data_IF_623294440357
#
_entry.id   IF_623294440357
#
_cell.length_a   1.000
_cell.length_b   1.000
_cell.length_c   1.000
_cell.angle_alpha   90.00
_cell.angle_beta   90.00
_cell.angle_gamma   90.00
#
_symmetry.space_group_name_H-M   'P 1'
#
loop_
_entity.id
_entity.type
_entity.pdbx_description
1 polymer ?
#
# COMPACT_ATOMS: atom_id res chain seq x y z
N UNK A 1 -0.22 -26.17 8.46
CA UNK A 1 0.40 -25.26 8.43
C UNK A 1 0.62 -25.24 10.48
N UNK A 2 1.82 -25.63 11.03
CA UNK A 2 1.74 -25.67 12.49
C UNK A 2 2.29 -24.42 13.70
N UNK A 3 3.52 -23.82 12.76
CA UNK A 3 4.10 -22.95 12.99
C UNK A 3 4.79 -22.16 12.33
N UNK A 4 4.33 -20.64 12.73
CA UNK A 4 4.68 -19.44 11.30
C UNK A 4 5.93 -18.80 12.07
N UNK A 5 6.57 -19.00 11.27
CA UNK A 5 7.93 -17.30 11.45
C UNK A 5 7.44 -15.76 11.30
N UNK A 6 7.43 -14.80 11.67
CA UNK A 6 6.86 -13.65 11.35
C UNK A 6 8.19 -12.46 11.14
N UNK A 7 7.82 -12.83 9.64
CA UNK A 7 9.42 -12.02 8.90
C UNK A 7 8.96 -10.78 9.27
N UNK A 8 8.70 -9.65 10.21
CA UNK A 8 8.20 -8.45 10.13
C UNK A 8 8.04 -8.02 11.59
N UNK A 9 8.13 -6.87 11.57
CA UNK A 9 7.77 -6.03 12.90
C UNK A 9 6.47 -5.13 13.68
N UNK A 10 6.46 -4.74 14.76
CA UNK A 10 5.48 -3.32 15.13
C UNK A 10 3.95 -4.08 14.65
N UNK A 11 2.91 -2.93 14.26
CA UNK A 11 1.41 -3.37 14.67
C UNK A 11 0.88 -4.59 13.89
N UNK A 12 1.36 -4.92 12.29
CA UNK A 12 1.24 -5.88 11.33
C UNK A 12 2.11 -7.60 12.06
N UNK A 13 3.35 -7.45 12.42
CA UNK A 13 3.33 -8.36 13.52
C UNK A 13 2.56 -8.85 14.56
N UNK A 14 2.52 -8.16 15.25
CA UNK A 14 1.27 -8.20 16.57
C UNK A 14 -0.22 -8.94 15.91
N UNK A 15 -0.95 -8.14 14.57
CA UNK A 15 -1.85 -8.77 13.73
C UNK A 15 -1.65 -10.01 13.34
N UNK A 16 -0.50 -10.67 13.10
CA UNK A 16 -0.09 -11.38 12.30
C UNK A 16 -0.47 -12.94 13.72
N UNK A 17 -0.08 -12.44 14.36
CA UNK A 17 0.47 -13.07 15.84
C UNK A 17 -1.24 -13.68 16.66
N UNK A 18 -2.05 -12.30 16.43
CA UNK A 18 -3.60 -12.71 16.85
C UNK A 18 -4.24 -13.65 15.51
N UNK A 19 -3.91 -13.64 14.53
CA UNK A 19 -4.55 -14.40 13.35
C UNK A 19 -3.92 -15.65 13.79
N UNK A 20 -2.73 -16.34 14.05
CA UNK A 20 -2.04 -16.89 14.23
C UNK A 20 -2.90 -17.80 15.47
N UNK A 21 -2.96 -17.50 16.45
CA UNK A 21 -3.60 -17.75 17.80
C UNK A 21 -4.80 -17.67 17.66
N UNK A 22 -5.75 -17.04 16.73
CA UNK A 22 -6.75 -17.43 16.57
C UNK A 22 -7.24 -18.71 16.23
N UNK A 23 -6.24 -19.17 15.45
CA UNK A 23 -6.26 -20.98 13.96
C UNK A 23 -5.42 -21.51 14.72
N UNK A 24 -4.90 -21.64 16.34
CA UNK A 24 -3.82 -22.55 16.68
C UNK A 24 -2.84 -22.86 16.49
N UNK A 25 -2.03 -21.78 15.46
CA UNK A 25 -1.18 -22.02 14.98
C UNK A 25 0.13 -21.22 16.08
N UNK A 26 0.91 -21.75 15.95
CA UNK A 26 2.15 -21.60 16.97
C UNK A 26 2.94 -20.01 16.37
N UNK A 27 3.71 -19.28 17.23
CA UNK A 27 4.21 -17.77 16.62
C UNK A 27 5.79 -18.35 16.78
N UNK A 28 6.84 -17.68 15.73
CA UNK A 28 7.84 -17.11 16.03
C UNK A 28 7.78 -15.81 15.64
N UNK A 29 8.09 -14.39 16.29
CA UNK A 29 8.84 -13.30 16.15
C UNK A 29 10.12 -13.19 15.75
N UNK A 30 10.15 -12.26 14.54
CA UNK A 30 11.76 -12.30 15.22
C UNK A 30 11.82 -10.99 14.91
N UNK A 31 13.22 -10.53 15.72
CA UNK A 31 13.36 -9.10 16.13
C UNK A 31 14.86 -8.04 15.88
N UNK A 32 15.00 -7.39 15.71
CA UNK A 32 16.44 -6.89 15.77
C UNK A 32 16.44 -6.39 17.55
N UNK A 33 18.29 -5.98 17.62
CA UNK A 33 18.04 -5.48 18.99
C UNK A 33 17.33 -4.30 19.36
N UNK A 34 17.35 -3.40 18.84
CA UNK A 34 16.28 -1.99 18.98
C UNK A 34 14.89 -2.45 18.96
N UNK A 35 14.37 -3.42 18.79
CA UNK A 35 13.14 -3.76 19.35
C UNK A 35 12.87 -4.89 19.81
N UNK A 36 13.72 -5.46 20.41
CA UNK A 36 14.05 -6.23 22.10
C UNK A 36 13.46 -6.47 23.04
N UNK A 37 12.02 -5.32 22.92
CA UNK A 37 11.22 -4.92 24.02
C UNK A 37 9.90 -4.85 23.43
N UNK A 38 9.92 -4.71 21.92
CA UNK A 38 8.35 -4.41 21.18
C UNK A 38 7.62 -5.29 21.62
N UNK A 39 6.05 -5.17 21.02
CA UNK A 39 4.72 -6.22 21.47
C UNK A 39 4.76 -7.60 21.04
N UNK A 40 5.14 -7.40 19.67
CA UNK A 40 5.14 -8.87 19.17
C UNK A 40 5.93 -9.30 19.62
N UNK A 41 7.48 -9.68 20.04
CA UNK A 41 8.35 -9.99 21.08
C UNK A 41 7.69 -10.83 22.03
N UNK A 42 6.69 -9.27 22.78
CA UNK A 42 6.18 -10.11 23.90
C UNK A 42 4.96 -10.89 23.75
N UNK A 43 4.17 -10.77 22.80
CA UNK A 43 3.12 -11.85 22.70
C UNK A 43 3.34 -13.24 21.84
N UNK A 44 4.24 -13.18 20.84
CA UNK A 44 4.71 -14.53 20.30
C UNK A 44 5.22 -15.37 21.31
N UNK A 45 4.77 -17.01 20.74
CA UNK A 45 5.09 -17.70 21.57
C UNK A 45 6.89 -17.98 21.76
N UNK A 46 7.60 -17.55 20.77
CA UNK A 46 9.05 -17.59 20.58
C UNK A 46 9.50 -16.56 20.12
N UNK A 47 10.77 -16.02 20.52
CA UNK A 47 11.12 -15.03 19.90
C UNK A 47 12.57 -14.88 19.60
N UNK A 48 13.27 -15.00 18.64
CA UNK A 48 14.43 -15.04 18.16
C UNK A 48 15.38 -13.49 17.18
N UNK A 49 16.17 -13.16 17.97
CA UNK A 49 16.80 -11.87 17.64
C UNK A 49 17.72 -12.06 16.66
N UNK A 50 17.85 -11.49 15.05
CA UNK A 50 18.45 -11.78 14.02
C UNK A 50 19.21 -10.57 13.34
N UNK A 51 19.77 -9.79 14.60
CA UNK A 51 20.86 -8.99 14.15
C UNK A 51 20.43 -7.42 14.79
N UNK A 52 22.04 -6.30 14.29
CA UNK A 52 21.23 -5.52 15.15
C UNK A 52 20.04 -4.36 14.41
N UNK A 53 20.14 -2.92 14.59
CA UNK A 53 19.10 -2.04 14.55
C UNK A 53 18.64 -2.27 13.37
N UNK A 54 19.60 -1.56 12.15
CA UNK A 54 20.20 -1.76 10.50
C UNK A 54 18.86 -2.50 9.78
N UNK A 55 18.05 -1.86 9.27
CA UNK A 55 17.12 -3.35 8.46
C UNK A 55 17.91 -3.90 7.61
N UNK A 56 19.08 -3.14 7.09
CA UNK A 56 20.01 -4.43 6.29
C UNK A 56 20.56 -5.63 6.81
N UNK A 57 20.67 -5.63 8.05
CA UNK A 57 21.70 -6.23 8.86
C UNK A 57 20.46 -7.26 9.70
N UNK A 58 19.13 -7.58 10.09
CA UNK A 58 17.79 -7.90 10.34
C UNK A 58 17.23 -7.76 8.94
N UNK A 59 16.16 -7.39 9.44
CA UNK A 59 14.50 -7.84 8.91
C UNK A 59 15.31 -7.78 7.20
N UNK A 60 15.73 -7.37 6.27
CA UNK A 60 16.40 -7.45 4.99
C UNK A 60 17.61 -8.96 4.94
N UNK A 61 17.87 -8.76 6.17
CA UNK A 61 18.73 -10.48 6.15
C UNK A 61 18.50 -11.40 5.86
N UNK A 62 17.69 -11.93 4.97
CA UNK A 62 17.64 -13.64 4.47
C UNK A 62 18.23 -14.25 4.68
N UNK A 63 19.08 -14.84 4.96
CA UNK A 63 19.84 -16.01 5.73
C UNK A 63 19.53 -15.85 7.42
N UNK A 64 19.74 -14.49 7.57
CA UNK A 64 19.29 -14.98 9.75
C UNK A 64 17.60 -15.34 9.56
N UNK A 65 17.25 -14.39 8.64
CA UNK A 65 15.86 -15.37 8.70
C UNK A 65 15.37 -16.89 8.75
N UNK A 66 15.47 -17.12 7.42
CA UNK A 66 16.21 -18.73 7.02
C UNK A 66 16.41 -19.63 8.44
N UNK A 67 17.59 -19.16 8.94
CA UNK A 67 18.50 -19.57 9.86
C UNK A 67 17.13 -19.52 10.98
N UNK A 68 16.93 -18.49 11.50
CA UNK A 68 16.01 -18.74 12.47
C UNK A 68 14.46 -19.24 12.37
N UNK A 69 14.09 -19.81 11.01
CA UNK A 69 12.91 -20.47 10.68
C UNK A 69 13.64 -21.79 10.92
N UNK A 70 14.70 -22.53 10.44
CA UNK A 70 14.98 -23.80 10.38
C UNK A 70 15.60 -24.06 12.16
N UNK A 71 16.10 -23.06 12.97
CA UNK A 71 15.94 -23.25 14.20
C UNK A 71 15.13 -23.70 15.10
N UNK A 72 14.15 -22.83 14.84
CA UNK A 72 12.64 -22.49 15.83
C UNK A 72 11.94 -24.06 15.17
N UNK A 73 11.79 -24.95 13.87
CA UNK A 73 11.45 -25.55 13.51
C UNK A 73 10.17 -25.20 12.80
N UNK A 74 9.88 -23.84 12.33
CA UNK A 74 8.97 -23.13 11.61
C UNK A 74 8.64 -23.46 10.47
N UNK A 75 7.29 -24.19 10.03
CA UNK A 75 6.72 -24.47 8.53
C UNK A 75 6.30 -23.37 7.32
N UNK A 76 6.27 -22.33 8.10
CA UNK A 76 5.68 -21.36 7.16
C UNK A 76 6.16 -20.02 7.79
N UNK A 77 6.86 -18.64 6.60
CA UNK A 77 7.43 -17.88 6.70
C UNK A 77 6.08 -16.75 6.33
N UNK A 78 5.37 -15.51 7.46
CA UNK A 78 4.77 -14.52 7.02
C UNK A 78 5.40 -13.62 6.59
N UNK A 79 5.51 -12.72 5.34
CA UNK A 79 6.54 -11.64 5.22
C UNK A 79 5.73 -10.09 5.96
N UNK A 80 4.37 -10.14 6.13
CA UNK A 80 3.38 -8.86 6.09
C UNK A 80 3.95 -8.27 4.88
N UNK A 81 3.75 -6.81 5.11
CA UNK A 81 4.14 -5.83 4.40
C UNK A 81 5.77 -4.77 4.89
N UNK A 82 5.82 -4.43 3.26
CA UNK A 82 7.37 -3.80 3.29
C UNK A 82 8.26 -4.94 3.43
N UNK A 83 9.75 -4.49 4.25
CA UNK A 83 10.71 -5.89 3.77
C UNK A 83 11.12 -6.54 2.60
N UNK A 84 10.94 -7.69 3.25
CA UNK A 84 10.98 -8.86 1.82
C UNK A 84 9.45 -9.49 1.33
N UNK A 85 8.31 -8.83 1.89
CA UNK A 85 7.45 -9.32 1.12
C UNK A 85 7.13 -9.25 -0.47
N UNK A 86 7.42 -8.21 -0.78
CA UNK A 86 7.68 -8.55 -2.36
C UNK A 86 9.05 -8.85 -2.92
N UNK A 87 9.46 -9.50 -2.02
CA UNK A 87 11.07 -9.71 -2.62
C UNK A 87 11.06 -10.94 -3.13
N UNK A 88 10.98 -11.35 -4.30
CA UNK A 88 11.23 -13.13 -5.04
C UNK A 88 11.99 -13.61 -4.56
N UNK A 89 13.29 -13.24 -4.64
CA UNK A 89 14.46 -14.04 -4.44
C UNK A 89 14.52 -14.87 -2.87
N UNK A 90 13.59 -13.94 -2.23
CA UNK A 90 13.43 -14.80 -0.51
C UNK A 90 12.32 -15.41 -0.49
N UNK A 91 11.30 -15.67 -1.10
CA UNK A 91 10.38 -15.93 -1.70
C UNK A 91 10.53 -17.79 -2.43
N UNK A 92 11.77 -17.51 -3.31
CA UNK A 92 12.31 -19.09 -3.83
C UNK A 92 12.83 -19.72 -2.69
N UNK A 93 14.17 -18.77 -2.26
CA UNK A 93 14.70 -18.97 -0.82
C UNK A 93 14.02 -19.92 0.53
N UNK A 94 12.80 -19.52 0.67
CA UNK A 94 11.77 -20.06 1.69
C UNK A 94 11.29 -21.44 1.18
N UNK A 95 11.06 -21.92 -0.25
CA UNK A 95 10.53 -23.13 -0.84
C UNK A 95 11.51 -23.91 -0.86
N UNK A 96 12.52 -23.54 -1.42
CA UNK A 96 13.97 -24.56 -1.32
C UNK A 96 14.38 -24.63 0.09
N UNK A 97 13.95 -24.14 0.85
CA UNK A 97 14.15 -24.19 2.35
C UNK A 97 13.23 -25.21 2.75
N UNK A 98 12.03 -25.90 2.14
CA UNK A 98 10.27 -26.67 2.02
C UNK A 98 10.19 -25.69 3.42
N UNK A 99 10.02 -24.14 3.15
CA UNK A 99 9.23 -23.62 3.77
C UNK A 99 7.97 -22.87 2.99
N UNK A 100 6.71 -22.85 3.46
CA UNK A 100 5.55 -22.39 2.41
C UNK A 100 6.16 -20.55 3.07
N UNK A 101 6.14 -20.15 1.98
CA UNK A 101 6.06 -18.65 1.62
C UNK A 101 4.68 -18.08 1.96
N UNK A 102 3.75 -17.19 3.35
CA UNK A 102 2.75 -17.24 3.05
C UNK A 102 2.65 -15.63 2.01
N UNK A 103 2.46 -15.90 0.58
CA UNK A 103 2.07 -14.44 -0.11
C UNK A 103 2.21 -15.81 -1.50
N UNK A 104 2.08 -14.70 -2.66
CA UNK A 104 2.12 -15.81 -4.05
C UNK A 104 3.32 -15.82 -4.49
N UNK A 105 3.25 -16.44 -5.56
CA UNK A 105 4.48 -17.33 -6.22
C UNK A 105 5.81 -16.31 -5.81
N UNK A 106 6.86 -16.63 -6.28
CA UNK A 106 8.27 -15.65 -6.34
C UNK A 106 7.57 -14.98 -7.65
N UNK A 107 7.71 -15.79 -8.72
CA UNK A 107 7.25 -15.45 -10.19
C UNK A 107 6.18 -14.47 -10.64
N UNK A 108 5.74 -14.43 -10.11
CA UNK A 108 3.88 -13.34 -9.82
C UNK A 108 5.01 -12.23 -9.37
N UNK A 109 5.28 -12.05 -8.21
CA UNK A 109 5.95 -11.43 -7.27
C UNK A 109 7.03 -10.32 -8.29
N UNK A 110 7.90 -11.27 -8.97
CA UNK A 110 8.81 -10.65 -10.31
C UNK A 110 8.06 -10.17 -11.40
N UNK A 111 6.87 -11.08 -11.56
CA UNK A 111 6.40 -9.94 -12.93
C UNK A 111 5.46 -8.47 -12.55
N UNK A 112 5.13 -8.70 -11.18
CA UNK A 112 4.45 -7.28 -11.20
C UNK A 112 5.18 -6.53 -10.31
N UNK A 113 6.56 -7.00 -10.07
CA UNK A 113 7.93 -5.60 -9.67
C UNK A 113 8.41 -4.94 -10.68
N UNK A 114 8.30 -6.06 -11.70
CA UNK A 114 8.66 -4.50 -13.27
C UNK A 114 7.86 -4.14 -14.07
N UNK A 115 7.45 -2.76 -13.60
CA UNK A 115 6.67 -1.71 -14.30
C UNK A 115 6.43 -2.14 -15.63
N UNK A 116 7.70 -2.60 -16.44
CA UNK A 116 6.97 -2.33 -17.77
C UNK A 116 6.52 -4.08 -18.52
N UNK A 117 7.13 -5.11 -17.49
CA UNK A 117 6.06 -6.57 -17.87
C UNK A 117 4.85 -6.13 -16.95
N UNK A 118 4.82 -5.85 -15.87
CA UNK A 118 3.36 -5.78 -15.58
C UNK A 118 2.52 -5.40 -16.36
N UNK A 119 2.76 -4.14 -16.73
CA UNK A 119 2.26 -3.20 -17.84
C UNK A 119 1.54 -4.06 -18.58
N UNK A 120 2.66 -4.50 -19.68
CA UNK A 120 2.12 -5.34 -20.90
C UNK A 120 1.38 -6.60 -20.38
N UNK A 121 1.55 -7.68 -19.13
CA UNK A 121 0.67 -8.95 -18.95
C UNK A 121 -0.71 -8.15 -18.52
N UNK A 122 -0.83 -6.56 -18.19
CA UNK A 122 -2.28 -6.51 -17.80
C UNK A 122 -2.65 -5.85 -19.59
N UNK A 123 -2.10 -5.52 -20.37
CA UNK A 123 -2.71 -5.64 -21.74
C UNK A 123 -3.10 -6.77 -22.11
N UNK A 124 -1.98 -7.51 -22.23
CA UNK A 124 -2.17 -8.91 -22.67
C UNK A 124 -3.59 -9.64 -22.05
N UNK A 125 -4.24 -9.00 -20.83
CA UNK A 125 -5.71 -9.00 -20.15
C UNK A 125 -6.47 -8.56 -20.48
N UNK A 126 -6.64 -7.49 -21.12
CA UNK A 126 -7.54 -6.67 -21.65
C UNK A 126 -7.84 -5.88 -20.25
N UNK A 127 -7.09 -5.33 -19.97
CA UNK A 127 -6.84 -4.43 -17.81
C UNK A 127 -6.89 -3.35 -18.92
N UNK A 128 -7.58 -2.33 -18.77
CA UNK A 128 -7.19 -0.76 -19.13
C UNK A 128 -5.98 -0.41 -18.36
N UNK A 129 -5.05 0.48 -19.17
CA UNK A 129 -3.45 0.95 -18.82
C UNK A 129 -3.67 2.03 -19.22
N UNK A 130 -3.23 3.20 -18.53
CA UNK A 130 -2.69 4.55 -19.19
C UNK A 130 -2.62 4.52 -20.37
N UNK A 131 -3.18 5.43 -20.97
CA UNK A 131 -2.63 5.05 -22.77
C UNK A 131 -0.66 5.86 -22.60
N UNK A 132 -0.22 5.02 -23.50
CA UNK A 132 1.16 5.84 -23.01
C UNK A 132 1.78 5.58 -24.43
N UNK A 133 3.34 5.92 -24.86
CA UNK A 133 4.29 5.53 -25.82
C UNK A 133 4.28 3.47 -25.98
N UNK A 134 4.10 2.80 -26.67
CA UNK A 134 4.41 1.51 -26.84
C UNK A 134 5.80 1.27 -27.09
N UNK A 135 6.89 2.47 -27.18
CA UNK A 135 7.89 1.88 -27.28
C UNK A 135 8.99 3.21 -25.81
N UNK A 136 10.28 3.05 -25.65
CA UNK A 136 10.83 3.77 -25.07
C UNK A 136 11.63 4.67 -26.04
N UNK A 137 12.21 5.77 -26.11
CA UNK A 137 13.04 6.53 -26.58
C UNK A 137 13.61 7.55 -25.98
N UNK A 138 14.82 8.00 -26.58
CA UNK A 138 15.97 8.87 -26.83
C UNK A 138 15.77 10.17 -27.22
N UNK A 139 15.51 10.36 -27.95
CA UNK A 139 15.25 11.54 -28.73
C UNK A 139 14.00 12.20 -28.65
N UNK A 140 13.74 13.78 -28.48
CA UNK A 140 12.88 14.78 -28.09
C UNK A 140 12.21 14.25 -29.33
N UNK A 141 12.78 14.17 -30.33
CA UNK A 141 11.91 13.94 -32.02
C UNK A 141 10.69 12.95 -31.74
N UNK A 142 11.38 11.55 -31.23
CA UNK A 142 10.44 10.13 -31.53
C UNK A 142 9.17 10.79 -30.06
N UNK A 143 9.43 11.40 -28.90
CA UNK A 143 8.90 11.45 -27.98
C UNK A 143 8.21 12.49 -28.35
N UNK A 144 8.33 13.16 -29.23
CA UNK A 144 6.96 14.37 -29.26
C UNK A 144 6.04 13.84 -30.71
N UNK A 145 6.58 12.78 -31.62
CA UNK A 145 5.90 12.01 -32.22
C UNK A 145 4.46 11.07 -31.25
N UNK A 146 5.52 10.42 -30.58
CA UNK A 146 4.51 9.82 -30.11
C UNK A 146 3.46 10.84 -28.87
N UNK A 147 3.86 12.19 -28.11
CA UNK A 147 3.04 13.08 -27.46
C UNK A 147 2.35 13.58 -28.26
N UNK A 148 2.16 13.63 -29.60
CA UNK A 148 1.16 14.08 -30.64
C UNK A 148 0.04 12.72 -31.02
N UNK A 149 0.22 11.69 -31.01
CA UNK A 149 -0.61 10.00 -30.85
C UNK A 149 -1.37 10.11 -29.53
N UNK A 150 -0.75 10.27 -28.15
CA UNK A 150 -1.45 10.02 -27.10
C UNK A 150 -2.52 11.26 -27.24
N UNK A 151 -2.03 12.74 -27.44
CA UNK A 151 -2.75 13.97 -27.11
C UNK A 151 -1.97 14.81 -25.76
N UNK A 152 -1.75 15.87 -25.83
CA UNK A 152 -1.32 16.78 -24.96
C UNK A 152 -2.84 16.67 -23.53
N UNK A 153 -2.26 17.18 -22.30
CA UNK A 153 -1.34 16.92 -21.90
C UNK A 153 -0.73 15.42 -21.68
N UNK A 154 0.65 15.26 -21.39
CA UNK A 154 1.32 14.28 -20.92
C UNK A 154 2.23 13.91 -20.57
N UNK A 155 2.20 13.20 -19.24
CA UNK A 155 3.76 12.76 -18.80
C UNK A 155 4.98 12.39 -19.52
N UNK A 156 6.04 12.57 -18.95
CA UNK A 156 6.91 12.46 -19.68
C UNK A 156 8.37 11.45 -18.30
N UNK A 157 7.91 10.21 -18.72
CA UNK A 157 8.84 9.88 -17.26
C UNK A 157 10.39 8.91 -17.96
N UNK A 158 11.34 8.78 -16.90
CA UNK A 158 12.55 8.17 -17.27
C UNK A 158 11.77 6.52 -16.77
N UNK A 159 12.27 5.70 -17.45
CA UNK A 159 11.98 4.27 -17.98
C UNK A 159 12.64 3.46 -16.72
N UNK A 160 14.40 4.11 -16.35
CA UNK A 160 14.45 3.75 -15.33
C UNK A 160 14.58 4.44 -13.99
N UNK A 161 13.87 4.54 -13.24
CA UNK A 161 13.19 5.42 -12.26
C UNK A 161 12.22 5.23 -11.23
N UNK A 162 12.08 5.84 -10.12
CA UNK A 162 11.39 6.06 -9.01
C UNK A 162 11.46 6.97 -8.59
N UNK A 163 10.57 7.66 -7.70
CA UNK A 163 10.64 8.61 -6.44
C UNK A 163 10.48 9.81 -7.03
N UNK A 164 9.65 10.39 -8.30
CA UNK A 164 9.47 11.39 -9.23
C UNK A 164 10.54 12.21 -9.95
N UNK A 165 11.23 11.58 -10.21
CA UNK A 165 12.96 12.40 -11.04
C UNK A 165 12.51 11.59 -12.25
N UNK A 166 13.37 12.64 -13.04
CA UNK A 166 12.72 12.53 -14.31
C UNK A 166 11.60 12.29 -14.88
N UNK A 167 10.45 12.86 -14.10
CA UNK A 167 9.36 13.39 -14.60
C UNK A 167 8.48 14.65 -14.77
N UNK A 168 7.97 14.73 -15.97
CA UNK A 168 7.68 16.09 -16.87
C UNK A 168 6.03 15.91 -16.72
N UNK A 169 5.73 17.03 -16.30
CA UNK A 169 3.91 16.88 -17.29
C UNK A 169 4.42 18.35 -18.23
N UNK A 170 4.15 18.11 -19.88
CA UNK A 170 4.43 18.44 -20.77
C UNK A 170 2.70 18.37 -21.12
N UNK A 171 2.33 20.66 -21.02
CA UNK A 171 1.02 20.61 -21.80
C UNK A 171 0.52 20.80 -23.03
N UNK A 172 2.29 21.50 -23.68
CA UNK A 172 2.04 21.42 -25.24
C UNK A 172 2.77 20.86 -25.62
N UNK A 173 2.73 20.86 -27.07
CA UNK A 173 4.26 20.45 -28.07
C UNK A 173 5.47 21.46 -28.33
N UNK A 174 5.32 22.81 -28.01
CA UNK A 174 6.25 23.87 -28.20
C UNK A 174 7.26 23.34 -26.59
N UNK A 175 6.45 23.24 -25.77
CA UNK A 175 6.93 22.88 -24.36
C UNK A 175 8.08 21.78 -24.72
N UNK A 176 7.71 20.86 -25.69
CA UNK A 176 8.22 18.88 -25.58
C UNK A 176 10.10 18.89 -25.42
N UNK A 177 10.53 19.82 -26.35
CA UNK A 177 12.29 19.44 -26.48
C UNK A 177 12.44 20.22 -25.41
N UNK A 178 12.39 21.22 -24.52
CA UNK A 178 12.97 21.67 -23.37
C UNK A 178 13.18 20.66 -22.53
N UNK A 179 11.61 20.44 -22.42
CA UNK A 179 11.57 19.59 -20.87
C UNK A 179 11.48 17.97 -21.21
N UNK A 180 11.80 17.54 -22.29
CA UNK A 180 12.50 16.31 -23.01
C UNK A 180 14.36 16.64 -21.88
N UNK A 181 14.81 17.98 -22.54
CA UNK A 181 16.31 17.58 -22.19
C UNK A 181 16.46 17.57 -20.81
N UNK A 182 15.49 18.04 -19.67
CA UNK A 182 15.73 18.28 -18.47
C UNK A 182 15.57 17.01 -17.84
N UNK A 183 14.80 16.66 -18.39
CA UNK A 183 13.99 15.30 -17.43
C UNK A 183 15.24 14.36 -18.23
N UNK A 184 15.25 14.08 -19.36
CA UNK A 184 16.70 13.02 -19.62
C UNK A 184 17.81 13.27 -18.68
N UNK A 185 18.19 14.44 -18.63
CA UNK A 185 19.49 14.72 -17.86
C UNK A 185 19.37 14.55 -16.54
N UNK A 186 17.95 14.70 -15.98
CA UNK A 186 17.92 14.06 -14.33
C UNK A 186 18.43 12.82 -14.76
N UNK A 187 17.26 11.93 -15.54
CA UNK A 187 16.81 10.65 -15.08
C UNK A 187 18.73 9.78 -15.51
N UNK A 188 19.11 10.78 -16.33
CA UNK A 188 21.02 10.17 -16.09
C UNK A 188 21.51 10.28 -15.48
N UNK A 189 21.49 11.75 -14.90
CA UNK A 189 22.46 11.97 -13.44
C UNK A 189 21.68 10.97 -11.90
N UNK A 190 20.66 10.56 -12.16
CA UNK A 190 19.88 9.82 -11.00
C UNK A 190 20.02 8.02 -11.35
N UNK A 191 19.99 7.61 -12.51
CA UNK A 191 19.53 6.20 -12.53
C UNK A 191 20.93 5.82 -14.19
N UNK A 192 21.40 7.12 -14.54
CA UNK A 192 22.27 6.11 -15.49
C UNK A 192 22.05 6.01 -17.22
N UNK A 193 20.48 6.15 -17.27
CA UNK A 193 19.82 5.72 -18.26
C UNK A 193 19.19 6.93 -18.39
N UNK A 194 19.55 6.87 -20.63
CA UNK A 194 18.50 8.23 -21.33
C UNK A 194 17.31 7.52 -21.58
N UNK A 195 17.11 6.54 -21.47
CA UNK A 195 15.67 6.31 -21.82
C UNK A 195 14.26 6.67 -20.86
N UNK A 196 13.28 7.01 -21.94
CA UNK A 196 12.23 7.61 -21.79
C UNK A 196 10.99 7.21 -22.06
N UNK A 197 9.73 7.39 -21.33
CA UNK A 197 8.48 7.15 -22.12
C UNK A 197 7.54 8.27 -21.63
N UNK A 198 6.38 8.19 -22.51
CA UNK A 198 5.01 9.09 -22.32
C UNK A 198 3.81 7.88 -21.50
N UNK A 199 2.88 8.57 -20.88
CA UNK A 199 2.04 8.07 -20.55
C UNK A 199 0.90 9.52 -20.83
N UNK A 200 -0.59 9.64 -21.09
CA UNK A 200 -1.55 10.61 -20.57
C UNK A 200 -1.53 11.25 -19.44
N UNK A 201 -1.64 12.32 -19.16
CA UNK A 201 -1.26 13.20 -17.85
C UNK A 201 -2.69 12.91 -17.79
N UNK A 202 -3.12 12.33 -16.32
CA UNK A 202 -5.05 12.52 -15.38
C UNK A 202 -4.44 13.82 -14.39
N UNK A 203 -4.94 14.60 -15.02
CA UNK A 203 -5.04 15.73 -14.03
C UNK A 203 -5.55 15.93 -13.02
N UNK A 204 -6.62 15.15 -12.92
CA UNK A 204 -7.49 15.21 -11.27
C UNK A 204 -7.71 13.82 -11.31
N UNK A 205 -6.71 12.43 -11.13
CA UNK A 205 -7.44 11.46 -10.66
C UNK A 205 -7.32 10.92 -9.00
N UNK A 206 -8.61 10.03 -8.91
CA UNK A 206 -8.56 9.49 -7.55
C UNK A 206 -7.83 7.79 -7.67
N UNK A 207 -6.81 7.44 -6.40
CA UNK A 207 -6.61 6.82 -6.24
C UNK A 207 -7.56 5.76 -6.21
N UNK A 208 -8.42 4.56 -6.28
CA UNK A 208 -8.97 3.47 -5.82
C UNK A 208 -8.22 2.44 -6.22
N UNK A 209 -8.72 1.02 -5.36
CA UNK A 209 -7.46 -0.23 -5.28
C UNK A 209 -8.36 -1.34 -4.59
N UNK A 210 -8.64 -2.57 -5.04
CA UNK A 210 -9.14 -3.78 -5.45
C UNK A 210 -8.40 -4.17 -4.70
N UNK A 211 -8.79 -4.86 -3.47
CA UNK A 211 -8.32 -6.32 -2.55
C UNK A 211 -9.06 -7.12 -3.14
N UNK A 212 -7.94 -7.86 -3.54
CA UNK A 212 -8.06 -9.36 -3.89
C UNK A 212 -7.88 -10.31 -2.63
N UNK A 213 -8.46 -11.58 -3.09
CA UNK A 213 -8.06 -13.03 -2.45
C UNK A 213 -7.98 -14.02 -3.37
N UNK A 214 -7.18 -15.18 -3.24
CA UNK A 214 -7.07 -15.86 -4.76
C UNK A 214 -6.51 -17.30 -3.93
N UNK A 215 -7.32 -18.07 -4.04
CA UNK A 215 -6.47 -19.87 -3.69
C UNK A 215 -5.52 -20.52 -4.73
N UNK A 216 -5.34 -21.72 -4.21
CA UNK A 216 -4.03 -22.60 -5.58
C UNK A 216 -5.20 -23.43 -6.37
N UNK A 217 -6.70 -22.83 -5.63
CA UNK A 217 -7.11 -23.66 -7.29
C UNK A 217 -7.93 -23.11 -8.29
N UNK A 218 -7.72 -21.57 -8.16
CA UNK A 218 -8.09 -20.79 -8.85
C UNK A 218 -9.39 -19.71 -8.94
N UNK A 219 -9.96 -19.89 -7.42
CA UNK A 219 -11.02 -19.24 -7.30
C UNK A 219 -10.22 -17.95 -7.03
N UNK A 220 -11.38 -16.65 -6.75
CA UNK A 220 -10.33 -15.50 -7.10
C UNK A 220 -11.53 -14.61 -6.33
N UNK A 221 -11.62 -13.45 -5.36
CA UNK A 221 -12.13 -12.93 -5.18
C UNK A 221 -11.87 -11.70 -5.15
N UNK A 222 -12.68 -10.70 -5.66
CA UNK A 222 -12.62 -9.27 -5.11
C UNK A 222 -13.34 -8.66 -4.20
N UNK A 223 -13.13 -8.47 -3.23
CA UNK A 223 -12.92 -8.49 -1.58
C UNK A 223 -13.62 -7.42 -1.56
N UNK A 224 -13.45 -5.86 -1.82
CA UNK A 224 -13.99 -4.70 -1.93
C UNK A 224 -13.16 -3.70 -2.98
N UNK A 225 -13.41 -2.15 -2.91
CA UNK A 225 -12.53 -1.42 -3.17
C UNK A 225 -12.38 -0.16 -2.25
N UNK A 226 -11.02 0.19 -2.03
CA UNK A 226 -10.85 1.26 -0.95
C UNK A 226 -10.31 2.32 -1.79
N UNK A 227 -10.93 3.68 -1.21
CA UNK A 227 -10.46 5.15 -1.64
C UNK A 227 -9.06 5.22 -0.69
N UNK A 228 -7.81 5.35 -1.86
CA UNK A 228 -6.52 5.81 -1.35
C UNK A 228 -5.83 6.91 -1.69
N UNK A 229 -6.90 8.32 -2.21
CA UNK A 229 -6.47 9.37 -3.02
C UNK A 229 -5.97 10.39 -2.21
N UNK A 230 -6.05 10.39 -0.73
CA UNK A 230 -5.42 11.59 0.10
C UNK A 230 -4.33 10.79 0.80
N UNK A 231 -3.20 11.25 0.12
CA UNK A 231 -1.70 10.86 0.22
C UNK A 231 -0.76 11.97 0.56
N UNK A 232 0.04 11.99 0.87
CA UNK A 232 1.41 13.27 0.78
C UNK A 232 2.72 12.00 1.01
N UNK A 233 3.42 13.30 -0.54
CA UNK A 233 4.72 12.42 -1.01
C UNK A 233 4.57 11.16 -1.73
N UNK A 234 3.61 10.86 -2.31
CA UNK A 234 3.04 9.49 -2.50
C UNK A 234 2.94 8.65 -1.26
N UNK A 235 2.85 8.63 0.23
CA UNK A 235 2.01 8.19 1.16
C UNK A 235 0.91 8.15 1.63
N UNK A 236 0.07 7.69 1.87
CA UNK A 236 -1.37 7.20 1.85
C UNK A 236 -1.63 7.65 3.86
N UNK A 237 -1.83 8.79 4.02
CA UNK A 237 -2.72 9.54 4.69
C UNK A 237 -3.80 8.74 5.34
N UNK A 238 -4.89 9.14 4.76
CA UNK A 238 -6.55 8.42 4.90
C UNK A 238 -6.54 7.76 3.99
N UNK A 239 -7.40 6.47 4.35
CA UNK A 239 -8.27 5.50 3.78
C UNK A 239 -9.21 5.31 3.78
N UNK A 240 -10.57 5.34 2.85
CA UNK A 240 -11.89 4.64 2.74
C UNK A 240 -12.10 3.83 2.05
N UNK A 241 -13.18 2.64 2.63
CA UNK A 241 -13.89 1.84 1.89
C UNK A 241 -15.19 2.34 2.14
N UNK A 242 -16.07 1.53 1.28
CA UNK A 242 -16.05 1.70 0.42
C UNK A 242 -15.58 2.61 -0.78
N UNK A 243 -15.27 3.31 -1.96
CA UNK A 243 -15.24 4.19 -2.75
C UNK A 243 -16.22 4.73 -2.95
N UNK A 244 -16.75 5.72 -1.86
CA UNK A 244 -18.00 6.56 -2.72
C UNK A 244 -17.92 7.18 -3.67
N UNK A 245 -17.21 7.47 -4.29
CA UNK A 245 -17.16 8.54 -5.66
C UNK A 245 -17.49 7.94 -6.66
N UNK A 246 -17.41 6.13 -6.53
CA UNK A 246 -18.00 4.84 -7.52
C UNK A 246 -18.97 5.12 -7.88
N UNK A 247 -19.43 5.70 -9.17
CA UNK A 247 -20.94 4.68 -9.55
C UNK A 247 -20.85 2.79 -9.10
N UNK A 248 -22.23 2.80 -9.24
CA UNK A 248 -22.17 1.32 -9.05
C UNK A 248 -21.73 0.48 -10.45
N UNK A 249 -22.26 0.96 -11.60
CA UNK A 249 -21.64 0.38 -12.69
C UNK A 249 -19.97 0.29 -12.61
N UNK A 250 -19.26 1.20 -12.40
CA UNK A 250 -18.01 1.79 -12.66
C UNK A 250 -17.34 0.93 -11.58
N UNK A 251 -17.41 0.71 -10.33
CA UNK A 251 -17.17 -0.66 -9.24
C UNK A 251 -17.64 -1.90 -9.74
N UNK A 252 -18.67 -2.12 -10.39
CA UNK A 252 -18.86 -3.12 -11.04
C UNK A 252 -17.44 -3.62 -11.96
N UNK A 253 -17.72 -2.81 -12.81
CA UNK A 253 -16.40 -3.17 -14.01
C UNK A 253 -14.83 -2.86 -13.43
N UNK A 254 -15.07 -2.31 -12.36
CA UNK A 254 -13.59 -2.19 -11.69
C UNK A 254 -13.10 -3.87 -11.21
N UNK A 255 -14.16 -3.74 -10.15
CA UNK A 255 -13.95 -5.20 -9.12
C UNK A 255 -13.66 -6.61 -10.31
N UNK A 256 -14.26 -6.77 -11.73
CA UNK A 256 -14.92 -7.76 -12.62
C UNK A 256 -13.07 -7.15 -13.54
N UNK A 257 -12.77 -6.59 -13.76
CA UNK A 257 -11.03 -6.46 -14.26
C UNK A 257 -10.15 -6.73 -13.36
N UNK A 258 -10.28 -6.60 -11.91
CA UNK A 258 -9.19 -7.10 -10.92
C UNK A 258 -9.46 -8.53 -10.92
N UNK A 259 -10.71 -9.02 -10.95
CA UNK A 259 -10.59 -10.53 -10.75
C UNK A 259 -9.73 -10.87 -12.02
N UNK A 260 -10.38 -10.45 -13.16
CA UNK A 260 -9.76 -10.61 -14.84
C UNK A 260 -8.28 -10.62 -14.75
N UNK A 261 -7.54 -10.03 -14.13
CA UNK A 261 -6.09 -9.38 -14.19
C UNK A 261 -6.11 -10.86 -13.22
N UNK A 262 -6.16 -10.91 -11.95
CA UNK A 262 -5.49 -11.93 -10.90
C UNK A 262 -5.70 -12.97 -11.67
N UNK A 263 -6.90 -13.53 -12.33
CA UNK A 263 -7.09 -14.81 -12.91
C UNK A 263 -5.88 -15.33 -13.87
N UNK A 264 -5.95 -14.01 -15.10
CA UNK A 264 -4.65 -13.92 -15.98
C UNK A 264 -3.44 -14.11 -15.30
N UNK A 265 -2.73 -13.92 -13.88
CA UNK A 265 -1.39 -13.83 -13.52
C UNK A 265 -1.45 -15.22 -12.81
N UNK A 266 -2.51 -16.14 -12.42
CA UNK A 266 -2.62 -17.50 -11.78
C UNK A 266 -2.37 -16.81 -9.81
N UNK A 267 -2.77 -15.61 -9.90
CA UNK A 267 -2.13 -15.12 -8.54
C UNK A 267 -3.14 -15.65 -7.52
N UNK A 268 -2.28 -15.87 -6.24
CA UNK A 268 -2.38 -16.40 -4.77
C UNK A 268 -2.00 -15.48 -3.80
N UNK A 269 -2.87 -15.96 -2.65
CA UNK A 269 -2.65 -15.44 -1.61
C UNK A 269 -3.51 -13.83 -1.60
N UNK A 270 -3.65 -12.90 -0.77
CA UNK A 270 -4.30 -11.35 -0.57
C UNK A 270 -3.06 -10.74 -1.19
N UNK A 271 -3.62 -9.68 -2.37
CA UNK A 271 -3.25 -8.53 -2.83
C UNK A 271 -3.71 -7.88 -3.42
N UNK A 272 -3.24 -6.33 -3.92
CA UNK A 272 -4.32 -5.48 -4.03
C UNK A 272 -3.72 -5.07 -5.70
N UNK A 273 -4.72 -4.56 -6.12
CA UNK A 273 -4.61 -3.91 -7.68
C UNK A 273 -4.89 -2.69 -7.75
N UNK A 274 -4.34 -1.64 -7.88
CA UNK A 274 -4.42 0.14 -7.77
C UNK A 274 -4.38 0.46 -8.91
N UNK A 275 -5.49 1.45 -8.84
CA UNK A 275 -6.14 2.05 -10.26
C UNK A 275 -6.29 3.55 -10.24
N UNK A 276 -5.69 4.17 -11.26
CA UNK A 276 -6.24 5.60 -10.92
C UNK A 276 -7.38 6.24 -11.54
N UNK A 277 -8.52 6.13 -11.34
CA UNK A 277 -9.79 6.53 -11.31
C UNK A 277 -9.89 7.76 -11.99
N UNK A 278 -9.43 8.36 -13.46
CA UNK A 278 -9.68 9.78 -14.06
C UNK A 278 -11.13 10.72 -14.11
N UNK A 279 -12.18 9.89 -14.09
CA UNK A 279 -13.30 10.23 -14.07
C UNK A 279 -14.77 9.45 -13.96
N UNK A 280 -15.83 9.82 -13.99
CA UNK A 280 -16.88 8.53 -13.22
C UNK A 280 -17.18 7.03 -14.53
N UNK A 281 -15.85 7.42 -15.84
CA UNK A 281 -15.67 5.59 -16.72
C UNK A 281 -15.24 5.35 -17.16
N UNK A 282 -13.98 6.70 -16.37
CA UNK A 282 -12.38 5.63 -16.80
C UNK A 282 -11.68 5.14 -15.59
N UNK A 283 -10.96 4.29 -15.79
CA UNK A 283 -10.32 3.94 -14.94
C UNK A 283 -8.76 2.96 -15.28
N UNK A 284 -7.90 3.40 -15.07
CA UNK A 284 -6.66 2.26 -15.55
C UNK A 284 -5.56 1.91 -14.14
N UNK A 285 -4.62 0.88 -14.79
CA UNK A 285 -4.10 0.40 -13.44
C UNK A 285 -2.91 0.56 -13.50
N UNK A 286 -2.57 1.03 -12.29
CA UNK A 286 -1.39 1.70 -11.90
C UNK A 286 -0.03 0.39 -11.36
N UNK A 287 -0.44 -0.01 -10.33
CA UNK A 287 0.26 -1.51 -9.87
C UNK A 287 -0.02 -2.67 -9.51
N UNK A 288 0.76 -3.73 -9.05
CA UNK A 288 -0.10 -4.68 -8.32
C UNK A 288 0.67 -4.80 -7.00
N UNK A 289 0.27 -4.78 -5.95
CA UNK A 289 0.99 -4.98 -4.57
C UNK A 289 0.82 -6.45 -4.24
N UNK A 290 1.92 -7.22 -4.30
CA UNK A 290 1.74 -8.70 -4.46
C UNK A 290 1.85 -8.91 -2.83
N UNK A 291 0.94 -8.34 -1.60
CA UNK A 291 1.01 -8.69 -0.41
C UNK A 291 -0.38 -7.88 0.35
N UNK A 292 -0.28 -8.12 1.39
CA UNK A 292 -1.15 -7.66 2.53
C UNK A 292 -0.82 -6.28 2.70
N UNK A 293 -1.78 -5.13 2.38
CA UNK A 293 -1.76 -3.60 2.77
C UNK A 293 -1.94 -3.17 4.00
N UNK A 294 -1.04 -2.15 4.25
CA UNK A 294 -1.19 -1.35 5.94
C UNK A 294 -2.85 -1.17 6.13
N UNK A 295 -3.74 -0.42 4.85
CA UNK A 295 -5.06 -0.40 4.65
C UNK A 295 -6.20 -1.66 4.88
N UNK A 296 -5.69 -3.05 4.89
CA UNK A 296 -6.45 -3.55 4.98
C UNK A 296 -7.51 -4.19 6.00
N UNK A 297 -7.45 -3.49 7.19
CA UNK A 297 -8.33 -3.33 8.40
C UNK A 297 -9.42 -2.62 7.60
N UNK A 298 -9.94 -1.48 7.02
CA UNK A 298 -10.95 -1.26 6.10
C UNK A 298 -11.86 -2.03 5.52
N UNK A 299 -11.27 -3.17 4.82
CA UNK A 299 -11.61 -3.91 4.03
C UNK A 299 -12.27 -5.03 5.08
N UNK A 300 -11.60 -5.39 5.79
CA UNK A 300 -12.15 -6.54 7.15
C UNK A 300 -13.40 -6.22 7.56
N UNK A 301 -13.45 -4.54 8.04
CA UNK A 301 -14.69 -4.23 8.66
C UNK A 301 -16.09 -4.19 7.55
N UNK A 302 -15.83 -4.05 6.77
CA UNK A 302 -16.69 -3.26 5.32
C UNK A 302 -17.27 -4.86 5.03
N UNK A 303 -16.10 -6.16 4.92
CA UNK A 303 -16.73 -7.20 4.24
C UNK A 303 -17.17 -8.48 4.90
N UNK A 304 -16.40 -8.11 6.46
CA UNK A 304 -16.49 -9.39 7.38
C UNK A 304 -15.49 -10.41 7.06
N UNK A 305 -14.47 -9.80 6.39
CA UNK A 305 -13.46 -10.99 6.14
C UNK A 305 -12.33 -10.78 6.70
N UNK A 306 -11.32 -11.80 7.56
CA UNK A 306 -10.42 -11.70 8.26
C UNK A 306 -9.03 -12.00 7.11
N UNK A 307 -8.79 -11.03 6.44
CA UNK A 307 -7.35 -10.91 4.93
C UNK A 307 -6.34 -11.73 5.66
N UNK A 308 -5.57 -11.98 6.97
CA UNK A 308 -4.65 -12.15 7.32
C UNK A 308 -4.88 -13.55 7.59
N UNK A 309 -6.03 -14.26 8.23
CA UNK A 309 -6.41 -15.26 8.23
C UNK A 309 -6.68 -16.13 7.28
N UNK A 310 -7.02 -15.39 6.07
CA UNK A 310 -7.75 -16.20 4.94
C UNK A 310 -5.95 -16.37 4.21
N UNK A 311 -4.90 -15.13 4.26
CA UNK A 311 -3.65 -15.77 3.64
C UNK A 311 -3.08 -16.74 4.32
N UNK A 312 -3.29 -17.37 5.57
CA UNK A 312 -3.17 -18.34 6.34
C UNK A 312 -3.60 -19.37 5.87
N UNK A 313 -4.78 -19.30 5.70
CA UNK A 313 -5.80 -20.76 5.17
C UNK A 313 -5.31 -20.46 3.41
N UNK A 314 -4.95 -20.15 2.75
CA UNK A 314 -4.84 -20.63 1.31
C UNK A 314 -3.26 -20.86 1.52
N UNK A 315 -2.26 -20.34 2.13
CA UNK A 315 -1.41 -20.80 2.01
C UNK A 315 -1.08 -22.18 2.68
N UNK A 316 -1.77 -22.76 3.74
CA UNK A 316 -2.16 -24.27 4.11
C UNK A 316 -2.81 -24.76 3.29
N UNK A 317 -3.65 -24.55 1.73
CA UNK A 317 -3.93 -25.21 0.88
C UNK A 317 -5.43 -25.66 1.18
N UNK A 318 -6.26 -24.47 2.28
CA UNK A 318 -7.26 -24.24 2.13
C UNK A 318 -8.35 -23.54 0.53
N UNK A 319 -9.53 -23.87 0.25
CA UNK A 319 -9.81 -23.18 -0.96
C UNK A 319 -10.86 -22.11 -0.86
N UNK A 320 -10.93 -20.83 -1.09
CA UNK A 320 -11.65 -20.00 -1.30
C UNK A 320 -13.26 -20.89 -1.17
N UNK A 321 -14.40 -20.49 -0.32
CA UNK A 321 -15.92 -21.06 -0.72
C UNK A 321 -16.09 -20.31 -2.00
N UNK A 322 -17.48 -21.07 -2.22
CA UNK A 322 -18.45 -20.19 -3.40
C UNK A 322 -19.05 -19.22 -2.45
N UNK A 323 -18.50 -17.91 -3.50
CA UNK A 323 -18.84 -16.27 -3.10
C UNK A 323 -20.44 -16.68 -2.50
N UNK A 324 -20.46 -16.53 -1.28
CA UNK A 324 -22.08 -16.04 -0.89
C UNK A 324 -22.08 -14.47 -0.69
N UNK A 325 -23.30 -14.39 -0.85
CA UNK A 325 -23.61 -13.01 -0.33
C UNK A 325 -22.72 -12.44 1.35
N UNK A 326 -21.63 -11.36 0.41
CA UNK A 326 -20.74 -10.86 1.64
C UNK A 326 -21.63 -9.95 2.79
N UNK A 327 -21.27 -9.81 3.62
CA UNK A 327 -22.37 -8.82 4.60
C UNK A 327 -22.14 -7.72 3.89
N UNK A 328 -23.53 -7.18 3.98
CA UNK A 328 -23.79 -5.54 3.62
C UNK A 328 -22.63 -4.49 4.25
N UNK A 329 -22.03 -3.92 3.02
CA UNK A 329 -20.89 -3.04 3.21
C UNK A 329 -21.19 -2.09 4.03
N UNK A 330 -20.58 -1.94 5.39
CA UNK A 330 -20.59 -0.66 6.09
C UNK A 330 -19.43 0.30 5.61
N UNK A 331 -19.39 1.50 5.91
CA UNK A 331 -18.71 2.29 5.64
C UNK A 331 -17.65 2.42 7.07
N UNK A 332 -15.76 2.14 6.07
CA UNK A 332 -14.75 2.77 7.40
C UNK A 332 -13.17 3.69 6.73
N UNK A 333 -12.85 4.14 7.82
CA UNK A 333 -12.02 5.16 7.51
C UNK A 333 -11.01 4.64 8.31
N UNK A 334 -9.60 4.87 7.74
CA UNK A 334 -8.02 4.20 8.64
C UNK A 334 -7.86 5.59 8.50
N UNK A 335 -7.00 6.26 9.79
CA UNK A 335 -5.96 7.22 9.59
C UNK A 335 -5.04 6.52 10.29
N UNK A 336 -3.53 7.08 9.65
CA UNK A 336 -2.40 6.64 9.76
C UNK A 336 -1.49 7.59 11.18
N UNK A 337 -1.34 7.05 12.39
CA UNK A 337 -0.67 7.62 13.22
C UNK A 337 1.02 7.56 13.13
N UNK A 338 1.63 8.83 12.33
CA UNK A 338 2.91 8.50 12.23
C UNK A 338 3.77 9.51 13.58
N UNK A 339 4.88 8.73 14.12
CA UNK A 339 5.61 9.69 14.66
C UNK A 339 6.79 10.91 14.27
N UNK A 340 6.75 11.60 14.44
CA UNK A 340 7.08 12.91 13.67
C UNK A 340 8.73 12.75 14.41
N UNK A 341 9.01 12.14 15.56
CA UNK A 341 10.33 12.36 17.12
C UNK A 341 10.59 10.66 17.30
N UNK A 342 11.62 10.26 17.05
CA UNK A 342 12.05 9.19 17.88
C UNK A 342 11.81 9.41 19.30
N UNK A 343 11.49 8.24 20.63
CA UNK A 343 11.63 9.13 21.58
C UNK A 343 10.82 7.82 22.83
N UNK A 344 10.49 7.77 23.79
CA UNK A 344 9.73 6.99 24.93
C UNK A 344 8.58 7.36 25.12
N UNK A 345 7.12 6.68 24.76
CA UNK A 345 5.82 6.63 24.82
C UNK A 345 5.82 7.17 26.66
N UNK A 346 5.73 7.99 27.06
CA UNK A 346 5.80 8.72 28.53
C UNK A 346 4.14 8.46 28.73
N UNK A 347 2.92 8.71 28.18
CA UNK A 347 1.18 8.09 28.47
C UNK A 347 0.68 8.56 27.38
N UNK A 348 0.16 7.06 27.23
CA UNK A 348 -0.46 6.62 26.33
C UNK A 348 -2.08 6.14 26.62
N UNK A 349 -3.10 6.92 26.28
CA UNK A 349 -4.28 6.90 25.74
C UNK A 349 -5.04 6.31 24.69
N UNK A 350 -5.90 5.26 24.28
CA UNK A 350 -5.64 4.78 23.00
C UNK A 350 -7.41 4.43 23.00
N UNK A 351 -8.03 5.39 21.71
CA UNK A 351 -9.20 5.43 21.39
C UNK A 351 -10.39 4.30 21.59
N UNK A 352 -11.69 4.30 21.96
CA UNK A 352 -12.13 3.00 22.20
C UNK A 352 -13.90 3.19 21.93
N UNK A 353 -14.66 2.24 21.88
CA UNK A 353 -16.00 2.33 22.15
C UNK A 353 -16.65 1.84 20.71
N UNK A 354 -17.78 2.21 20.35
CA UNK A 354 -18.57 1.39 19.08
C UNK A 354 -18.24 2.38 17.85
N UNK A 355 -17.87 1.20 17.32
CA UNK A 355 -17.38 1.63 15.80
C UNK A 355 -16.15 2.04 15.86
N UNK A 356 -15.00 1.87 16.57
CA UNK A 356 -13.11 2.07 16.56
C UNK A 356 -12.56 0.99 16.76
N UNK A 357 -11.60 0.63 16.37
CA UNK A 357 -10.59 -0.46 16.19
C UNK A 357 -9.20 0.56 15.96
N UNK A 358 -8.49 -0.42 16.64
CA UNK A 358 -6.82 0.61 16.78
C UNK A 358 -5.79 -0.97 16.65
N UNK A 359 -5.20 -0.37 15.77
CA UNK A 359 -3.55 -1.58 15.09
C UNK A 359 -2.99 -0.86 15.65
N UNK A 360 -2.25 -1.34 16.76
CA UNK A 360 -0.66 -0.65 17.16
C UNK A 360 -0.03 -1.55 18.16
N UNK A 361 1.04 -1.38 18.01
CA UNK A 361 1.94 -2.06 18.61
C UNK A 361 2.85 -1.40 19.78
N UNK A 362 2.39 0.16 20.02
CA UNK A 362 3.18 0.81 21.00
C UNK A 362 2.41 0.43 22.46
N UNK A 363 2.65 0.82 23.36
CA UNK A 363 2.41 0.76 25.03
C UNK A 363 3.64 1.28 25.71
N UNK A 364 2.56 1.78 26.81
CA UNK A 364 3.71 3.07 27.85
C UNK A 364 4.42 2.26 28.31
N UNK A 365 5.83 3.06 28.08
CA UNK A 365 7.42 3.13 28.32
C UNK A 365 7.96 2.60 26.86
N UNK A 366 7.00 2.43 26.19
CA UNK A 366 7.44 1.33 24.64
C UNK A 366 9.03 2.65 23.70
N UNK A 367 9.77 2.50 23.38
CA UNK A 367 10.75 3.14 22.74
C UNK A 367 10.23 3.33 21.17
N UNK A 368 10.38 4.29 20.82
CA UNK A 368 9.68 4.51 18.96
C UNK A 368 11.02 4.50 18.36
N UNK A 369 11.51 3.70 17.93
CA UNK A 369 12.97 3.86 16.97
C UNK A 369 13.47 4.17 15.86
N UNK A 370 14.27 5.47 15.58
CA UNK A 370 14.65 5.96 14.55
C UNK A 370 14.95 5.50 13.06
N UNK A 371 15.26 4.11 13.29
CA UNK A 371 15.45 2.98 12.46
C UNK A 371 14.64 2.40 11.45
N UNK A 372 13.42 2.74 11.68
CA UNK A 372 12.19 2.27 10.84
C UNK A 372 11.13 3.25 10.18
N UNK A 373 10.28 2.46 9.67
CA UNK A 373 8.98 3.79 9.22
C UNK A 373 8.40 4.22 10.55
N UNK A 374 7.80 5.52 10.52
CA UNK A 374 7.19 6.61 11.30
C UNK A 374 5.94 5.80 12.09
N UNK A 375 5.53 5.05 11.33
CA UNK A 375 4.15 4.65 11.60
C UNK A 375 3.94 3.59 13.12
N UNK A 376 3.15 4.12 13.60
CA UNK A 376 2.90 3.40 15.14
C UNK A 376 1.63 2.61 15.39
N UNK A 377 0.28 4.03 14.89
CA UNK A 377 -0.50 3.18 15.03
C UNK A 377 -1.31 3.46 13.54
N UNK A 378 -2.67 2.65 13.43
CA UNK A 378 -3.60 3.08 12.54
C UNK A 378 -4.79 3.17 13.71
N UNK A 379 -5.57 4.43 13.34
CA UNK A 379 -7.08 4.11 14.10
C UNK A 379 -8.10 4.11 12.56
N UNK A 380 -9.18 3.16 13.25
CA UNK A 380 -10.14 2.82 11.80
C UNK A 380 -11.50 3.19 12.88
N UNK A 381 -12.32 3.71 12.16
CA UNK A 381 -13.57 4.21 12.59
C UNK A 381 -14.25 3.28 11.30
N UNK A 382 -15.52 3.07 11.99
CA UNK A 382 -16.60 2.54 11.04
C UNK A 382 -17.80 2.67 11.05
N UNK A 383 -18.90 2.71 10.48
CA UNK A 383 -20.14 3.22 10.50
C UNK A 383 -21.07 2.70 9.55
N UNK A 384 -22.53 3.29 9.56
CA UNK A 384 -23.63 2.97 8.43
C UNK A 384 -23.20 4.12 7.46
N UNK A 385 -22.56 4.87 7.59
CA UNK A 385 -22.43 6.00 7.02
C UNK A 385 -20.99 6.70 7.01
N UNK A 386 -20.58 7.51 5.65
CA UNK A 386 -19.67 8.14 5.92
C UNK A 386 -19.46 9.22 6.68
N UNK A 387 -20.15 10.19 6.75
CA UNK A 387 -20.48 11.39 7.68
C UNK A 387 -20.49 10.41 9.66
N UNK A 388 -21.03 9.80 9.88
CA UNK A 388 -21.10 9.07 11.10
C UNK A 388 -19.39 8.23 10.91
N UNK A 389 -19.17 8.03 10.01
CA UNK A 389 -17.51 7.49 10.34
C UNK A 389 -16.91 8.23 10.33
N UNK A 390 -16.57 10.00 9.86
CA UNK A 390 -15.52 10.68 10.02
C UNK A 390 -16.31 11.22 11.64
N UNK A 391 -17.53 11.44 11.88
CA UNK A 391 -17.53 12.08 13.13
C UNK A 391 -16.65 11.07 14.51
N UNK A 392 -16.61 10.06 13.90
CA UNK A 392 -16.12 8.94 15.24
C UNK A 392 -14.81 8.57 14.95
N UNK A 393 -13.99 8.89 13.83
CA UNK A 393 -12.81 9.22 13.36
C UNK A 393 -12.37 10.29 14.43
N UNK A 394 -12.66 11.69 13.78
CA UNK A 394 -12.58 12.96 15.07
C UNK A 394 -12.87 12.46 16.63
N UNK A 395 -13.64 12.21 16.74
CA UNK A 395 -13.33 11.66 18.33
C UNK A 395 -12.52 10.75 18.90
N UNK A 396 -12.29 10.17 17.76
CA UNK A 396 -11.18 8.95 18.12
C UNK A 396 -9.96 9.90 18.07
N UNK A 397 -9.89 10.49 17.21
CA UNK A 397 -8.21 11.10 17.10
C UNK A 397 -8.04 12.46 18.54
N UNK A 398 -9.07 13.07 18.60
CA UNK A 398 -9.51 13.94 19.95
C UNK A 398 -9.02 13.27 21.45
N UNK A 399 -9.51 12.22 21.48
CA UNK A 399 -9.71 11.38 22.58
C UNK A 399 -8.12 10.77 22.44
N UNK A 400 -7.26 10.29 21.88
CA UNK A 400 -6.18 9.96 20.90
C UNK A 400 -5.04 10.69 22.22
N UNK A 401 -4.38 10.31 22.79
CA UNK A 401 -3.09 10.91 23.42
C UNK A 401 -2.06 9.64 24.17
N UNK A 402 -0.93 10.46 23.23
CA UNK A 402 0.78 9.90 22.77
C UNK A 402 1.35 10.85 23.63
N UNK A 403 2.07 10.74 24.86
CA UNK A 403 2.59 11.39 24.68
C UNK A 403 4.67 10.99 25.13
N UNK A 404 5.50 12.27 24.77
CA UNK A 404 6.77 11.35 24.64
C UNK A 404 7.11 11.33 23.20
N UNK A 405 6.00 11.57 22.18
CA UNK A 405 6.78 11.50 21.02
C UNK A 405 6.02 12.68 20.36
N UNK A 406 6.45 13.33 19.25
CA UNK A 406 5.12 14.37 18.14
C UNK A 406 4.97 13.57 17.61
N UNK A 407 3.53 13.38 17.11
CA UNK A 407 2.59 12.69 16.18
C UNK A 407 1.97 13.68 15.47
N UNK A 408 1.30 12.81 14.17
CA UNK A 408 0.87 13.98 12.89
C UNK A 408 -0.58 13.51 13.46
N UNK A 409 -1.37 13.93 14.91
CA UNK A 409 -2.62 13.79 14.90
C UNK A 409 -3.54 15.55 14.25
N UNK A 410 -2.94 16.14 15.45
CA UNK A 410 -3.92 17.52 14.69
C UNK A 410 -3.57 17.96 13.37
N UNK A 411 -2.70 17.15 12.49
CA UNK A 411 -2.93 17.42 10.70
C UNK A 411 -3.74 16.33 10.44
N UNK A 412 -4.05 15.31 11.03
CA UNK A 412 -5.24 14.44 10.42
C UNK A 412 -6.84 14.84 11.25
N UNK A 413 -7.20 15.96 12.00
CA UNK A 413 -7.93 16.51 12.31
C UNK A 413 -8.31 17.45 11.71
N UNK A 414 -6.96 18.40 11.03
CA UNK A 414 -7.17 19.63 10.21
C UNK A 414 -7.93 18.60 8.69
N UNK A 415 -6.81 18.06 8.25
CA UNK A 415 -7.54 17.39 6.90
C UNK A 415 -9.38 17.19 6.79
N UNK A 416 -9.76 16.20 7.83
CA UNK A 416 -11.17 15.73 8.29
C UNK A 416 -12.30 16.63 8.72
N UNK A 417 -11.86 17.80 8.74
CA UNK A 417 -11.96 19.42 8.46
C UNK A 417 -12.30 20.27 7.13
N UNK A 418 -11.46 19.77 6.54
CA UNK A 418 -11.39 20.22 5.17
C UNK A 418 -12.45 20.16 4.10
N UNK A 419 -13.47 21.16 3.54
CA UNK A 419 -14.28 21.51 3.01
C UNK A 419 -14.33 20.61 1.81
N UNK A 420 -13.31 20.30 1.27
CA UNK A 420 -12.81 19.51 0.02
C UNK A 420 -12.85 17.77 0.09
N UNK A 421 -12.14 17.93 1.01
CA UNK A 421 -12.44 16.34 1.81
C UNK A 421 -13.54 15.60 2.09
N UNK A 422 -14.62 16.87 2.95
CA UNK A 422 -15.87 15.87 2.92
C UNK A 422 -16.71 15.96 1.53
N UNK A 423 -16.97 17.16 0.81
CA UNK A 423 -17.52 17.19 -0.50
C UNK A 423 -16.88 16.10 -1.97
N UNK A 424 -15.75 15.40 -1.22
CA UNK A 424 -14.86 14.15 -2.08
C UNK A 424 -14.46 15.23 -3.38
N UNK A 425 -13.71 16.59 -3.39
CA UNK A 425 -13.65 17.06 -4.28
C UNK A 425 -11.47 17.01 -4.13
N UNK A 426 -11.27 16.17 -3.92
CA UNK A 426 -9.82 15.52 -3.09
C UNK A 426 -9.54 14.76 -4.69
N UNK A 427 -8.03 15.21 -5.13
CA UNK A 427 -7.88 14.39 -6.01
C UNK A 427 -6.07 13.36 -5.31
N UNK A 428 -5.00 12.75 -6.19
CA UNK A 428 -3.90 13.04 -5.33
C UNK A 428 -2.74 13.76 -5.34
N UNK A 429 -3.26 14.70 -5.55
CA UNK A 429 -2.46 15.77 -6.00
C UNK A 429 -2.57 16.97 -4.67
N UNK A 430 -4.11 16.72 -4.23
CA UNK A 430 -4.61 17.65 -3.48
C UNK A 430 -3.73 17.97 -2.10
N UNK A 431 -3.09 16.98 -1.58
CA UNK A 431 -2.49 17.49 -0.17
C UNK A 431 -1.35 18.38 -0.18
N UNK A 432 -0.55 17.95 -1.63
CA UNK A 432 0.64 17.98 -1.83
C UNK A 432 0.63 20.07 -2.33
N UNK A 433 -0.92 20.10 -3.21
CA UNK A 433 -1.00 21.77 -2.98
C UNK A 433 -1.78 22.39 -2.17
N UNK A 434 -2.36 21.61 -0.88
CA UNK A 434 -2.82 22.23 0.20
C UNK A 434 -1.63 22.53 1.38
N UNK A 435 -0.18 22.32 0.95
CA UNK A 435 0.78 23.14 2.02
C UNK A 435 1.79 23.81 1.16
N UNK A 436 1.02 23.93 0.01
CA UNK A 436 1.63 25.03 -1.09
C UNK A 436 0.99 26.55 -0.97
N UNK A 437 1.16 27.65 -0.22
CA UNK A 437 0.65 28.76 -0.20
C UNK A 437 0.40 29.21 -1.75
N UNK A 438 -0.62 29.42 -2.37
CA UNK A 438 -0.95 29.86 -4.24
C UNK A 438 0.03 30.92 -4.08
N UNK A 439 0.77 30.68 -5.34
CA UNK A 439 1.82 31.58 -5.76
C UNK A 439 1.04 33.07 -5.92
N UNK A 440 1.39 34.05 -5.01
CA UNK A 440 0.83 35.51 -5.23
C UNK A 440 1.04 36.14 -6.54
N UNK A 441 -0.22 36.37 -7.56
CA UNK A 441 -0.12 36.75 -8.69
C UNK A 441 0.57 38.23 -8.41
N UNK A 442 1.89 38.71 -8.52
CA UNK A 442 2.28 39.83 -8.42
C UNK A 442 1.31 40.74 -9.41
N UNK A 443 0.12 41.15 -8.91
CA UNK A 443 -0.55 42.10 -9.68
C UNK A 443 0.85 43.25 -10.33
N UNK A 444 0.50 43.52 -10.91
CA UNK A 444 1.34 44.96 -11.26
C UNK A 444 0.87 46.04 -11.15
N UNK A 445 1.99 46.79 -10.40
CA UNK A 445 1.51 48.12 -9.75
C UNK A 445 2.36 49.33 -11.39
N UNK A 446 1.18 49.48 -12.27
CA UNK A 446 1.24 50.13 -13.40
C UNK A 446 1.83 51.78 -12.54
#
# INVERSE_FOLDING_TARGET
MKKVLIANRGEIAVRIIRACRELGIATIAVYSTADRRALHVQLADQAVCIGPAAAAASYLNQTALLTAAKLTGADAIHPGYGFLSENADFARKCQQAGLTFVGPSADVIDLMGEKAAARETMIKAEVPVIPGSQAEFTTAAAGLQAAQKIGFPVMLKASAGGGGKGMRVIDQAAQFKHEFALAQNEALNAFGSKQMYLEKYLAHPRHIEVQILADQAGNVWAVGERDCTIQQHHQKVIEEAPAVCLSTTTREKLLATAVTAAKSLHYTSAGTMEFLVADAEHFYFMEMNTRIQVEHPITELTSGIDLVKWQLKIAAGEKLPAKESLPTAKFALECRINAQTAGVIKGLHLPGGLGIRVDTAIYQGYLVPPNYDSMIAKIIAYGIDRNTVIQRMIMALDETVISGVRTNIDFLLQLLAEPDYRQLRTDINWLDNLATPPATKKEGKI
#
